data_IF_019023125142
#
_entry.id   IF_019023125142
#
_cell.length_a   1.000
_cell.length_b   1.000
_cell.length_c   1.000
_cell.angle_alpha   90.00
_cell.angle_beta   90.00
_cell.angle_gamma   90.00
#
_symmetry.space_group_name_H-M   'P 1'
#
loop_
_entity.id
_entity.type
_entity.pdbx_description
1 polymer ?
#
# COMPACT_ATOMS: atom_id res chain seq x y z
N UNK A 1 6.09 13.08 -14.16
CA UNK A 1 5.60 14.08 -14.29
C UNK A 1 4.47 13.78 -15.79
N UNK A 2 3.29 13.02 -15.92
CA UNK A 2 2.30 12.23 -16.67
C UNK A 2 1.22 13.71 -17.33
N UNK A 3 0.23 13.95 -16.20
CA UNK A 3 -0.51 15.34 -16.43
C UNK A 3 -0.86 15.87 -15.18
N UNK A 4 -0.76 17.40 -15.32
CA UNK A 4 -0.73 18.13 -14.34
C UNK A 4 -2.42 19.04 -14.31
N UNK A 5 -3.45 17.88 -14.70
CA UNK A 5 -4.89 18.80 -15.47
C UNK A 5 -5.18 20.16 -15.40
N UNK A 6 -3.84 20.99 -15.95
CA UNK A 6 -3.42 22.16 -16.61
C UNK A 6 -4.63 22.42 -17.58
N UNK A 7 -5.09 21.53 -18.41
CA UNK A 7 -5.20 21.46 -19.70
C UNK A 7 -6.53 20.39 -20.13
N UNK A 8 -7.54 20.46 -19.66
CA UNK A 8 -8.77 19.23 -19.11
C UNK A 8 -9.26 19.19 -20.39
N UNK A 9 -9.19 19.98 -21.40
CA UNK A 9 -8.76 19.32 -22.86
C UNK A 9 -9.00 18.27 -23.77
N UNK A 10 -7.72 17.96 -22.80
CA UNK A 10 -7.01 16.68 -23.05
C UNK A 10 -7.57 15.53 -22.53
N UNK A 11 -9.09 15.61 -21.76
CA UNK A 11 -9.49 14.94 -20.91
C UNK A 11 -11.55 14.50 -21.44
N UNK A 12 -11.40 13.69 -22.00
CA UNK A 12 -12.72 13.30 -22.07
C UNK A 12 -13.58 12.46 -21.09
N UNK A 13 -15.10 12.93 -20.62
CA UNK A 13 -15.36 12.51 -19.74
C UNK A 13 -16.66 11.22 -19.90
N UNK A 14 -16.22 10.32 -19.02
CA UNK A 14 -16.56 8.80 -19.21
C UNK A 14 -17.77 8.72 -18.34
N UNK A 15 -17.93 9.27 -16.94
CA UNK A 15 -19.33 9.29 -16.44
C UNK A 15 -19.36 10.74 -15.59
N UNK A 16 -20.37 11.04 -15.14
CA UNK A 16 -20.34 12.21 -14.89
C UNK A 16 -20.27 13.94 -15.09
N UNK A 17 -19.67 14.58 -14.67
CA UNK A 17 -19.06 15.57 -14.61
C UNK A 17 -17.45 16.20 -14.46
N UNK A 18 -17.30 16.55 -15.44
CA UNK A 18 -15.53 17.01 -15.32
C UNK A 18 -15.46 18.64 -15.77
N UNK A 19 -14.68 19.09 -14.52
CA UNK A 19 -14.96 20.72 -14.41
C UNK A 19 -13.52 21.33 -14.07
N UNK A 20 -13.13 22.12 -14.05
CA UNK A 20 -11.44 22.96 -13.54
C UNK A 20 -11.95 23.82 -12.22
N UNK A 21 -11.48 23.30 -10.93
CA UNK A 21 -11.83 23.66 -9.64
C UNK A 21 -10.52 24.56 -9.25
N UNK A 22 -10.22 25.90 -9.30
CA UNK A 22 -8.93 26.92 -9.14
C UNK A 22 -9.71 27.47 -7.62
N UNK A 23 -10.52 26.53 -6.62
CA UNK A 23 -10.03 26.75 -5.08
C UNK A 23 -9.41 25.84 -4.56
N UNK A 24 -9.83 24.32 -4.74
CA UNK A 24 -9.13 23.17 -4.50
C UNK A 24 -8.30 22.60 -5.13
N UNK A 25 -7.31 22.78 -5.29
CA UNK A 25 -6.42 22.13 -6.04
C UNK A 25 -4.63 22.29 -5.28
N UNK A 26 -3.80 21.53 -5.62
CA UNK A 26 -2.46 20.70 -5.05
C UNK A 26 -1.52 22.10 -5.85
N UNK A 27 -1.59 21.34 -7.27
CA UNK A 27 -0.15 22.43 -7.65
C UNK A 27 -0.92 22.82 -8.88
N UNK A 28 -0.03 24.29 -9.67
CA UNK A 28 -0.49 24.92 -10.67
C UNK A 28 -1.33 25.79 -10.62
N UNK A 29 -2.41 26.01 -10.64
CA UNK A 29 -3.84 26.79 -11.07
C UNK A 29 -5.13 26.36 -11.17
N UNK A 30 -5.15 25.03 -11.24
CA UNK A 30 -6.15 24.45 -11.28
C UNK A 30 -6.28 22.70 -10.85
N UNK A 31 -7.55 21.77 -10.48
CA UNK A 31 -7.08 20.63 -10.35
C UNK A 31 -8.37 19.92 -11.07
N UNK A 32 -8.30 19.30 -11.82
CA UNK A 32 -9.61 18.43 -12.21
C UNK A 32 -10.40 17.57 -11.72
N UNK A 33 -11.64 18.72 -11.22
CA UNK A 33 -12.84 17.91 -10.67
C UNK A 33 -13.72 16.72 -10.90
N UNK A 34 -13.98 15.88 -10.80
CA UNK A 34 -15.35 15.07 -10.96
C UNK A 34 -16.64 14.89 -10.00
N UNK A 35 -17.59 15.15 -10.93
CA UNK A 35 -18.84 14.75 -9.82
C UNK A 35 -19.47 14.16 -10.78
N UNK A 36 -20.23 13.02 -9.80
CA UNK A 36 -21.52 12.22 -10.29
C UNK A 36 -22.60 12.17 -9.64
N UNK A 37 -23.58 12.69 -9.75
CA UNK A 37 -24.75 12.27 -9.14
C UNK A 37 -25.83 11.28 -8.89
N UNK A 38 -26.56 10.67 -7.81
CA UNK A 38 -27.36 9.66 -7.91
C UNK A 38 -27.70 9.24 -9.29
N UNK A 39 -27.50 9.61 -10.43
CA UNK A 39 -28.09 8.73 -11.26
C UNK A 39 -27.28 7.94 -12.41
N UNK A 40 -25.51 8.48 -12.12
CA UNK A 40 -24.38 8.28 -12.82
C UNK A 40 -23.63 7.07 -12.39
N UNK A 41 -23.59 6.19 -12.67
CA UNK A 41 -22.75 4.41 -12.61
C UNK A 41 -21.49 4.80 -11.78
N UNK A 42 -20.92 5.97 -12.25
CA UNK A 42 -19.50 6.45 -12.36
C UNK A 42 -19.38 7.52 -12.43
N UNK A 43 -17.72 7.93 -11.61
CA UNK A 43 -17.04 9.73 -11.75
C UNK A 43 -16.22 9.58 -12.35
N UNK A 44 -15.91 9.51 -14.00
CA UNK A 44 -14.31 9.30 -14.52
C UNK A 44 -14.36 10.03 -16.04
N UNK A 45 -13.26 10.18 -16.50
CA UNK A 45 -12.44 10.54 -17.25
C UNK A 45 -11.40 9.95 -18.13
N UNK A 46 -11.29 10.02 -19.50
CA UNK A 46 -9.89 9.18 -19.78
C UNK A 46 -9.50 10.24 -21.08
N UNK A 47 -8.21 9.68 -21.00
CA UNK A 47 -7.00 10.34 -22.08
C UNK A 47 -7.14 9.46 -23.02
N UNK A 48 -6.92 9.57 -24.50
CA UNK A 48 -6.60 8.88 -25.83
C UNK A 48 -5.56 10.06 -26.10
N UNK A 49 -4.01 8.58 -26.48
CA UNK A 49 -2.69 9.41 -26.52
C UNK A 49 -2.19 9.42 -28.08
N UNK A 50 -2.03 10.56 -28.22
CA UNK A 50 -1.78 10.74 -30.06
C UNK A 50 -0.67 9.47 -30.53
N UNK A 51 0.36 9.26 -29.88
CA UNK A 51 1.05 7.67 -29.83
C UNK A 51 1.25 7.38 -28.39
N UNK A 52 1.21 5.71 -28.78
CA UNK A 52 1.17 5.07 -27.54
C UNK A 52 2.53 5.66 -26.50
N UNK A 53 2.27 5.31 -25.51
CA UNK A 53 3.33 6.02 -23.86
C UNK A 53 3.57 4.51 -23.77
N UNK A 54 4.94 4.35 -23.52
CA UNK A 54 5.42 3.23 -22.84
C UNK A 54 5.84 3.34 -21.38
N UNK A 55 4.59 2.14 -20.78
CA UNK A 55 5.02 2.51 -19.05
C UNK A 55 5.40 0.67 -19.00
N UNK A 56 6.33 0.11 -19.51
CA UNK A 56 6.29 -1.46 -19.38
C UNK A 56 7.38 -1.59 -18.00
N UNK A 57 8.50 -0.73 -17.50
CA UNK A 57 9.05 -0.76 -16.72
C UNK A 57 8.46 0.77 -15.22
N UNK A 58 7.26 1.17 -15.48
CA UNK A 58 6.85 1.87 -15.23
C UNK A 58 5.56 1.66 -14.55
N UNK A 59 4.97 2.43 -13.50
CA UNK A 59 3.61 2.69 -13.16
C UNK A 59 2.86 4.07 -12.87
N UNK A 60 1.78 4.25 -12.24
CA UNK A 60 1.71 5.43 -12.27
C UNK A 60 1.12 5.53 -10.59
N UNK A 61 1.36 7.00 -10.20
CA UNK A 61 1.05 7.34 -8.98
C UNK A 61 -0.53 8.55 -9.12
N UNK A 62 -1.39 9.37 -8.49
CA UNK A 62 -1.96 10.25 -8.36
C UNK A 62 -2.32 10.68 -7.32
N UNK A 63 -2.25 12.66 -7.26
CA UNK A 63 -2.39 13.35 -6.36
C UNK A 63 -3.85 13.75 -6.40
N UNK A 64 -4.62 12.72 -5.23
CA UNK A 64 -6.24 12.58 -5.60
C UNK A 64 -6.39 13.44 -3.93
N UNK A 65 -7.88 13.76 -4.25
CA UNK A 65 -8.58 13.98 -2.82
C UNK A 65 -10.01 13.90 -3.18
N UNK A 66 -10.95 13.18 -2.11
CA UNK A 66 -12.38 12.96 -2.51
C UNK A 66 -13.20 13.50 -1.05
N UNK A 67 -14.23 13.49 -1.05
CA UNK A 67 -15.37 13.64 0.04
C UNK A 67 -15.49 12.40 0.41
N UNK A 68 -15.14 11.40 0.19
CA UNK A 68 -15.53 10.23 1.15
C UNK A 68 -14.60 8.67 0.79
N UNK A 69 -14.79 8.30 1.41
CA UNK A 69 -13.84 6.97 1.02
C UNK A 69 -14.06 6.40 -0.67
N UNK A 70 -13.01 6.34 -1.37
CA UNK A 70 -13.27 6.01 -2.94
C UNK A 70 -12.30 4.63 -2.74
N UNK A 71 -12.28 3.91 -4.10
CA UNK A 71 -11.34 3.16 -4.62
C UNK A 71 -11.06 3.33 -5.70
N UNK A 72 -10.50 4.08 -6.56
CA UNK A 72 -10.49 4.68 -7.27
C UNK A 72 -9.36 3.54 -8.56
N UNK A 73 -9.82 3.92 -9.86
CA UNK A 73 -9.35 2.72 -11.23
C UNK A 73 -8.02 3.41 -12.02
N UNK A 74 -7.23 3.18 -11.75
CA UNK A 74 -6.48 3.74 -13.13
C UNK A 74 -6.45 2.27 -14.23
N UNK A 75 -6.89 2.44 -15.46
CA UNK A 75 -7.50 1.65 -16.48
C UNK A 75 -6.16 2.10 -17.34
N UNK A 76 -5.33 1.00 -17.91
CA UNK A 76 -4.71 1.45 -18.90
C UNK A 76 -4.75 0.08 -20.19
N UNK A 77 -5.15 0.81 -21.42
CA UNK A 77 -5.45 0.30 -22.26
C UNK A 77 -4.54 0.56 -23.59
N UNK A 78 -4.14 -0.77 -23.87
CA UNK A 78 -3.54 -1.01 -25.26
C UNK A 78 -3.86 -0.86 -26.87
N UNK A 79 -3.06 -1.09 -27.69
CA UNK A 79 -4.28 -0.85 -28.73
C UNK A 79 -4.60 -1.91 -29.45
N UNK A 80 -4.65 -2.98 -28.87
CA UNK A 80 -4.86 -4.56 -28.67
C UNK A 80 -6.49 -4.40 -28.26
N UNK A 81 -6.64 -3.43 -27.14
CA UNK A 81 -8.05 -3.15 -25.99
C UNK A 81 -7.60 -4.31 -24.91
N UNK A 82 -6.80 -4.70 -24.68
CA UNK A 82 -6.29 -5.40 -23.58
C UNK A 82 -6.26 -4.35 -22.33
N UNK A 83 -6.18 -4.78 -21.22
CA UNK A 83 -6.66 -3.26 -20.23
C UNK A 83 -5.70 -4.13 -18.90
N UNK A 84 -4.70 -3.66 -18.34
CA UNK A 84 -4.40 -3.42 -17.07
C UNK A 84 -5.20 -2.47 -15.87
N UNK A 85 -5.73 -2.95 -14.93
CA UNK A 85 -6.57 -2.29 -14.19
C UNK A 85 -5.38 -2.14 -12.65
N UNK A 86 -5.22 -0.84 -12.43
CA UNK A 86 -4.66 -0.24 -10.82
C UNK A 86 -4.98 0.05 -10.29
N UNK A 87 -5.13 -0.10 -8.92
CA UNK A 87 -6.35 0.37 -7.58
C UNK A 87 -5.40 0.89 -6.77
N UNK A 88 -6.34 1.66 -5.65
CA UNK A 88 -5.48 2.26 -4.29
C UNK A 88 -6.72 1.98 -3.77
N UNK A 89 -6.50 3.11 -2.64
CA UNK A 89 -7.99 3.73 -1.82
C UNK A 89 -7.44 4.57 -1.35
N UNK A 90 -8.52 5.95 -1.49
CA UNK A 90 -8.38 7.54 -1.07
C UNK A 90 -9.00 7.29 0.12
N UNK A 91 -8.76 7.99 1.33
CA UNK A 91 -9.59 8.31 2.88
C UNK A 91 -10.46 9.74 1.75
N UNK A 92 -11.54 9.62 2.37
CA UNK A 92 -12.45 11.24 2.35
C UNK A 92 -12.11 11.68 3.16
N UNK A 93 -12.14 13.29 3.18
CA UNK A 93 -12.06 14.67 3.89
C UNK A 93 -10.32 14.49 3.72
N UNK A 94 -9.81 13.99 3.59
CA UNK A 94 -8.05 14.51 3.32
C UNK A 94 -7.84 15.57 2.53
N UNK A 95 -6.76 16.39 2.77
CA UNK A 95 -6.32 16.91 2.06
C UNK A 95 -5.67 16.41 0.53
N UNK A 96 -5.45 17.43 -0.51
CA UNK A 96 -4.39 16.04 -1.75
C UNK A 96 -3.03 15.40 -1.19
N UNK A 97 -3.28 14.21 -1.45
CA UNK A 97 -2.15 13.18 -1.19
C UNK A 97 -1.78 12.25 -2.45
N UNK A 98 -0.59 12.16 -2.46
CA UNK A 98 0.04 11.59 -3.80
C UNK A 98 -0.13 9.96 -3.20
N UNK A 99 -1.30 9.61 -4.10
CA UNK A 99 -1.57 7.65 -4.22
C UNK A 99 -0.60 6.86 -5.06
N UNK A 100 0.15 5.89 -4.60
CA UNK A 100 0.78 4.82 -5.67
C UNK A 100 -0.27 4.00 -5.45
N UNK A 101 -0.36 3.12 -6.71
CA UNK A 101 -1.43 2.36 -7.13
C UNK A 101 -1.10 1.27 -7.49
N UNK A 102 -1.14 -0.27 -6.61
CA UNK A 102 -1.05 -1.37 -7.18
C UNK A 102 -1.72 -2.33 -8.04
N UNK A 103 -1.28 -2.99 -8.89
CA UNK A 103 -2.08 -4.15 -9.87
C UNK A 103 -3.21 -4.77 -9.21
N UNK A 104 -4.56 -4.08 -9.68
CA UNK A 104 -5.93 -5.40 -9.18
C UNK A 104 -6.07 -6.03 -10.01
N UNK A 105 -6.25 -6.09 -11.55
CA UNK A 105 -6.22 -7.25 -12.60
C UNK A 105 -5.63 -6.56 -14.13
N UNK A 106 -6.06 -7.76 -14.89
CA UNK A 106 -5.24 -8.02 -16.53
C UNK A 106 -6.67 -8.86 -16.97
N UNK A 107 -6.97 -8.27 -18.45
CA UNK A 107 -7.83 -8.85 -18.71
C UNK A 107 -7.16 -8.51 -20.50
N UNK A 108 -6.44 -9.68 -20.95
CA UNK A 108 -5.83 -9.87 -22.01
C UNK A 108 -4.87 -10.08 -22.41
N UNK A 109 -4.32 -10.13 -22.73
CA UNK A 109 -2.61 -9.26 -22.60
C UNK A 109 -2.17 -8.53 -23.04
N UNK A 110 -2.32 -7.97 -21.72
CA UNK A 110 -1.57 -5.90 -22.29
C UNK A 110 -0.31 -5.90 -22.42
N UNK A 111 0.20 -5.37 -23.47
CA UNK A 111 1.27 -4.42 -24.18
C UNK A 111 1.20 -2.61 -23.29
N UNK A 112 2.48 -3.37 -22.26
CA UNK A 112 2.42 -1.78 -21.52
C UNK A 112 3.80 -1.31 -22.18
N UNK A 113 4.20 -1.43 -23.40
CA UNK A 113 5.17 -0.58 -24.41
C UNK A 113 3.94 0.19 -25.44
N UNK A 114 3.12 -0.12 -25.48
CA UNK A 114 2.10 0.38 -26.65
C UNK A 114 0.75 0.88 -26.00
N UNK A 115 0.30 1.58 -24.94
CA UNK A 115 -0.95 2.15 -23.75
C UNK A 115 -1.36 3.23 -24.95
N UNK A 116 -2.39 3.25 -25.43
CA UNK A 116 -3.04 3.80 -26.21
C UNK A 116 -4.20 4.81 -25.46
N UNK A 117 -4.83 4.35 -24.01
CA UNK A 117 -5.57 4.93 -23.78
C UNK A 117 -5.86 4.72 -21.87
N UNK A 118 -5.69 5.48 -21.56
CA UNK A 118 -5.86 6.05 -19.69
C UNK A 118 -6.96 6.55 -19.24
N UNK A 119 -7.44 5.92 -18.50
CA UNK A 119 -8.97 6.03 -17.94
C UNK A 119 -8.69 6.37 -16.02
N UNK A 120 -9.39 7.36 -15.67
CA UNK A 120 -9.24 7.32 -14.10
C UNK A 120 -10.85 7.26 -13.56
N UNK A 121 -11.19 6.90 -12.69
CA UNK A 121 -12.87 6.23 -12.87
C UNK A 121 -13.09 5.52 -11.19
N UNK A 122 -13.94 6.29 -10.68
CA UNK A 122 -14.95 5.38 -9.92
C UNK A 122 -15.97 5.59 -10.21
N UNK A 123 -16.25 4.17 -9.32
CA UNK A 123 -17.79 3.98 -9.71
C UNK A 123 -18.44 4.15 -8.39
N UNK A 124 -19.51 4.83 -8.55
CA UNK A 124 -20.31 5.65 -7.38
C UNK A 124 -21.43 4.79 -6.97
N UNK A 125 -22.18 4.12 -7.93
CA UNK A 125 -23.47 3.36 -8.02
C UNK A 125 -24.39 4.40 -7.51
N UNK A 126 -25.16 4.57 -6.55
CA UNK A 126 -26.66 5.66 -6.44
C UNK A 126 -25.97 6.76 -5.02
N UNK A 127 -25.30 7.11 -5.46
CA UNK A 127 -24.02 7.83 -4.46
C UNK A 127 -24.03 9.27 -4.97
N UNK A 128 -23.89 10.51 -4.58
CA UNK A 128 -23.09 11.92 -5.07
C UNK A 128 -21.60 11.17 -4.57
N UNK A 129 -20.74 11.74 -5.32
CA UNK A 129 -19.37 11.90 -4.84
C UNK A 129 -18.93 12.79 -5.95
N UNK A 130 -17.65 13.00 -4.80
CA UNK A 130 -16.68 14.25 -5.97
C UNK A 130 -14.86 14.05 -5.90
N UNK A 131 -14.63 14.31 -6.41
CA UNK A 131 -13.42 13.75 -6.62
C UNK A 131 -12.13 14.50 -7.17
N UNK A 132 -11.35 15.06 -6.84
CA UNK A 132 -10.05 16.32 -7.31
C UNK A 132 -8.70 15.28 -7.45
N UNK A 133 -8.69 15.32 -9.31
CA UNK A 133 -7.27 14.63 -9.70
C UNK A 133 -6.51 15.88 -9.94
N UNK A 134 -5.22 16.26 -9.80
CA UNK A 134 -4.10 17.05 -9.36
C UNK A 134 -3.02 16.97 -10.41
N UNK A 135 -2.51 15.68 -9.78
CA UNK A 135 -0.54 15.43 -10.31
C UNK A 135 -0.47 14.13 -10.70
N UNK A 136 -0.88 13.70 -11.97
CA UNK A 136 -0.32 12.31 -12.27
C UNK A 136 0.91 11.91 -12.47
N UNK A 137 1.61 11.43 -12.14
CA UNK A 137 2.85 11.06 -12.22
C UNK A 137 2.84 9.38 -12.45
N UNK A 138 4.31 9.41 -13.61
CA UNK A 138 5.01 8.03 -14.02
C UNK A 138 6.19 7.81 -12.95
N UNK A 139 5.88 6.82 -12.32
CA UNK A 139 6.76 6.44 -11.31
C UNK A 139 7.82 5.06 -11.36
N UNK A 140 8.91 5.02 -11.04
CA UNK A 140 9.70 3.93 -11.61
C UNK A 140 9.36 2.47 -11.45
N UNK A 141 8.95 1.19 -11.69
CA UNK A 141 9.36 -0.02 -11.24
C UNK A 141 10.45 -0.42 -10.63
N UNK A 142 10.99 -1.39 -9.76
CA UNK A 142 11.78 -2.40 -9.46
C UNK A 142 12.45 -3.54 -10.76
N UNK A 143 13.88 -2.90 -10.75
CA UNK A 143 14.52 -4.05 -12.01
C UNK A 143 13.51 -5.18 -11.93
N UNK A 144 13.46 -5.94 -10.72
CA UNK A 144 13.65 -7.12 -10.11
C UNK A 144 12.20 -6.85 -9.41
N UNK A 145 11.02 -7.85 -8.93
CA UNK A 145 9.93 -7.93 -8.15
C UNK A 145 10.66 -7.95 -6.76
N UNK A 146 9.43 -7.39 -5.79
CA UNK A 146 10.23 -7.39 -4.41
C UNK A 146 8.78 -7.94 -3.54
N UNK A 147 9.43 -8.52 -2.04
CA UNK A 147 8.35 -9.01 -1.48
C UNK A 147 8.80 -9.21 0.18
N UNK A 148 7.79 -8.11 0.47
CA UNK A 148 8.18 -8.07 2.29
C UNK A 148 7.07 -9.00 2.72
N UNK A 149 7.60 -9.75 4.07
CA UNK A 149 7.21 -10.38 5.04
C UNK A 149 6.58 -9.45 6.29
N UNK A 150 5.53 -9.58 7.04
CA UNK A 150 5.08 -8.95 7.62
C UNK A 150 4.39 -9.73 9.43
N UNK A 151 4.37 -9.32 10.22
CA UNK A 151 3.19 -9.89 11.13
C UNK A 151 3.10 -8.71 11.81
N UNK A 152 1.58 -8.33 12.45
CA UNK A 152 1.03 -7.69 13.09
C UNK A 152 0.21 -8.68 14.73
N UNK A 153 0.16 -7.43 15.80
CA UNK A 153 -0.29 -7.31 16.86
C UNK A 153 1.02 -8.18 17.52
N UNK A 154 2.18 -8.73 17.19
CA UNK A 154 2.88 -9.06 18.49
C UNK A 154 2.54 -10.67 18.28
N UNK A 155 1.80 -11.41 18.28
CA UNK A 155 1.51 -13.09 18.35
C UNK A 155 2.63 -13.78 18.96
N UNK A 156 2.27 -14.55 19.53
CA UNK A 156 3.56 -15.68 20.20
C UNK A 156 3.24 -16.75 19.07
N UNK A 157 2.86 -16.93 18.07
CA UNK A 157 2.89 -17.65 16.65
C UNK A 157 4.33 -17.19 15.66
N UNK A 158 4.24 -15.98 15.89
CA UNK A 158 5.34 -15.32 15.01
C UNK A 158 6.87 -15.85 15.60
N UNK A 159 7.05 -15.98 17.05
CA UNK A 159 8.12 -17.09 17.47
C UNK A 159 8.23 -18.31 17.49
N UNK A 160 6.46 -18.85 17.47
CA UNK A 160 6.73 -20.70 17.67
C UNK A 160 6.45 -21.07 16.44
N UNK A 161 5.68 -20.36 15.66
CA UNK A 161 5.64 -20.93 14.18
C UNK A 161 6.28 -20.40 13.27
N UNK A 162 6.24 -18.71 12.64
CA UNK A 162 6.67 -18.31 11.69
C UNK A 162 8.19 -18.52 11.88
N UNK A 163 8.38 -17.99 12.79
CA UNK A 163 10.11 -17.87 12.76
C UNK A 163 10.88 -19.45 12.36
N UNK A 164 10.83 -20.62 12.84
CA UNK A 164 11.46 -21.59 12.48
C UNK A 164 10.97 -22.25 10.67
N UNK A 165 10.21 -21.90 10.31
CA UNK A 165 9.02 -21.83 8.94
C UNK A 165 10.57 -20.84 8.60
N UNK A 166 10.28 -19.54 8.51
CA UNK A 166 11.45 -18.67 7.81
C UNK A 166 12.91 -19.08 7.95
N UNK A 167 13.48 -19.29 8.96
CA UNK A 167 14.57 -19.83 9.36
C UNK A 167 15.44 -20.81 8.39
N UNK A 168 14.09 -21.69 7.58
CA UNK A 168 14.76 -22.53 6.98
C UNK A 168 15.27 -22.55 5.56
N UNK A 169 14.46 -21.00 5.26
CA UNK A 169 14.86 -20.35 3.95
C UNK A 169 15.36 -19.50 4.24
N UNK A 170 15.81 -18.71 5.26
CA UNK A 170 17.16 -17.54 5.69
C UNK A 170 15.93 -15.97 5.17
N UNK A 171 15.01 -16.04 5.18
CA UNK A 171 14.28 -14.93 5.56
C UNK A 171 13.98 -14.59 7.01
N UNK A 172 14.09 -12.93 6.48
CA UNK A 172 13.63 -12.28 7.37
C UNK A 172 12.26 -11.54 7.44
N UNK A 173 11.75 -10.88 8.48
CA UNK A 173 10.16 -10.39 8.30
C UNK A 173 10.56 -9.25 9.41
N UNK A 174 9.34 -8.55 9.44
CA UNK A 174 8.95 -7.79 10.37
C UNK A 174 7.47 -7.85 11.46
N UNK A 175 7.70 -7.52 12.44
CA UNK A 175 6.74 -7.96 13.45
C UNK A 175 6.49 -6.67 13.85
N UNK A 176 5.68 -6.12 14.06
CA UNK A 176 4.77 -4.49 14.13
C UNK A 176 3.70 -5.24 15.60
N UNK A 177 4.44 -4.82 16.61
CA UNK A 177 4.27 -5.02 18.35
C UNK A 177 3.47 -4.10 18.72
N UNK A 178 2.25 -4.10 19.79
CA UNK A 178 1.62 -3.48 20.32
C UNK A 178 2.34 -3.54 21.74
N UNK A 179 3.28 -2.94 22.16
CA UNK A 179 3.55 -2.77 23.84
C UNK A 179 2.80 -2.85 25.16
N UNK A 180 1.98 -2.53 25.29
CA UNK A 180 0.59 -2.81 25.59
C UNK A 180 -0.13 -4.01 25.94
N UNK A 181 0.16 -5.29 25.36
CA UNK A 181 -0.13 -6.71 25.25
C UNK A 181 0.97 -7.49 25.40
N UNK A 182 2.23 -6.69 25.10
CA UNK A 182 3.91 -7.83 25.27
C UNK A 182 3.22 -8.32 26.86
N UNK A 183 3.76 -9.87 26.56
CA UNK A 183 4.03 -10.64 28.20
C UNK A 183 2.76 -11.02 28.41
N UNK A 184 1.47 -10.63 27.82
CA UNK A 184 0.05 -11.50 28.15
C UNK A 184 -0.20 -12.15 27.15
N UNK A 185 -1.28 -13.39 27.47
CA UNK A 185 -1.55 -14.77 27.35
C UNK A 185 -1.78 -14.77 25.49
N UNK A 186 -1.32 -15.31 24.38
CA UNK A 186 -1.22 -15.38 23.40
C UNK A 186 -0.21 -14.25 22.78
N UNK A 187 0.48 -13.73 23.41
CA UNK A 187 1.26 -12.15 22.95
C UNK A 187 2.73 -12.82 23.47
N UNK A 188 3.55 -12.25 22.20
CA UNK A 188 4.96 -12.41 22.69
C UNK A 188 5.57 -11.78 24.15
N UNK A 189 6.45 -12.61 24.55
CA UNK A 189 7.04 -12.44 25.60
C UNK A 189 8.23 -11.12 25.16
N UNK A 190 9.03 -10.37 26.35
CA UNK A 190 10.13 -9.09 25.44
C UNK A 190 10.88 -10.67 24.97
N UNK A 191 11.48 -11.16 25.61
CA UNK A 191 12.48 -12.12 25.58
C UNK A 191 11.89 -12.57 24.16
N UNK A 192 11.01 -13.04 24.06
CA UNK A 192 10.65 -13.60 22.38
C UNK A 192 10.57 -12.63 21.61
N UNK A 193 10.34 -11.15 21.95
CA UNK A 193 10.97 -10.28 20.89
C UNK A 193 12.21 -9.92 20.32
N UNK A 194 13.25 -9.61 21.74
CA UNK A 194 14.34 -9.88 21.19
C UNK A 194 15.06 -11.21 20.85
N UNK A 195 14.55 -12.08 20.63
CA UNK A 195 15.19 -13.56 20.25
C UNK A 195 14.85 -13.32 18.72
N UNK A 196 13.44 -12.78 18.16
CA UNK A 196 13.07 -12.07 16.91
C UNK A 196 13.96 -11.35 16.20
N UNK A 197 14.09 -10.19 16.96
CA UNK A 197 15.24 -9.22 16.40
C UNK A 197 16.47 -10.01 16.68
N UNK A 198 17.44 -10.80 17.05
CA UNK A 198 18.37 -11.16 16.99
C UNK A 198 18.37 -12.20 16.03
N UNK A 199 17.20 -12.45 15.75
CA UNK A 199 17.68 -13.28 14.08
C UNK A 199 17.08 -12.68 13.28
N UNK A 200 17.43 -11.39 13.33
CA UNK A 200 17.20 -10.65 12.30
C UNK A 200 15.79 -10.12 11.53
N UNK A 201 15.33 -10.00 12.27
CA UNK A 201 13.94 -9.59 12.42
C UNK A 201 13.62 -8.13 12.62
N UNK A 202 13.06 -7.25 11.95
CA UNK A 202 12.73 -5.81 12.22
C UNK A 202 11.27 -5.48 13.68
N UNK A 203 11.51 -4.68 14.30
CA UNK A 203 10.94 -5.05 15.50
C UNK A 203 9.88 -3.82 15.15
N UNK A 204 8.81 -3.39 14.73
CA UNK A 204 7.82 -2.32 14.11
C UNK A 204 7.03 -1.62 15.24
N UNK A 205 6.54 -0.80 15.26
CA UNK A 205 5.06 -0.28 15.69
C UNK A 205 3.93 -0.52 15.50
N UNK A 206 2.82 -1.24 16.28
CA UNK A 206 1.42 -1.33 15.76
C UNK A 206 0.59 -0.33 16.87
N UNK A 207 0.99 1.09 17.25
CA UNK A 207 0.60 1.74 18.19
C UNK A 207 0.66 0.81 19.64
N UNK A 208 0.66 1.43 20.83
CA UNK A 208 0.86 1.09 22.08
C UNK A 208 -0.17 -0.30 22.59
N UNK A 209 -1.52 -0.01 22.69
CA UNK A 209 -2.98 -0.71 23.17
C UNK A 209 -3.29 -1.32 21.97
N UNK A 210 -3.29 -1.46 20.68
CA UNK A 210 -3.86 -1.68 19.27
C UNK A 210 -5.43 -0.93 19.56
N UNK A 211 -5.83 0.32 19.50
CA UNK A 211 -6.80 1.30 19.45
C UNK A 211 -6.82 1.33 17.97
N UNK A 212 -8.40 1.75 17.68
CA UNK A 212 -8.64 2.66 16.65
C UNK A 212 -8.08 4.19 16.83
N UNK A 213 -6.98 4.36 16.19
CA UNK A 213 -6.61 5.78 16.66
C UNK A 213 -7.74 6.91 16.04
N UNK A 214 -8.61 7.15 14.79
CA UNK A 214 -9.14 7.80 14.53
C UNK A 214 -10.50 7.89 15.37
N UNK A 215 -10.88 6.80 15.84
CA UNK A 215 -11.60 6.69 16.92
C UNK A 215 -11.10 7.61 18.15
N UNK A 216 -10.14 7.94 18.49
CA UNK A 216 -9.63 8.84 19.64
C UNK A 216 -9.18 10.19 19.55
N UNK A 217 -9.84 10.96 20.55
CA UNK A 217 -8.82 12.55 20.81
C UNK A 217 -7.28 12.43 20.08
N UNK A 218 -6.79 13.74 20.22
CA UNK A 218 -5.71 13.85 19.20
C UNK A 218 -4.66 13.51 20.23
N UNK A 219 -4.56 13.84 21.49
CA UNK A 219 -3.90 13.74 22.70
C UNK A 219 -3.67 11.84 22.99
N UNK A 220 -4.15 11.14 22.61
CA UNK A 220 -4.57 9.89 22.77
C UNK A 220 -3.89 9.20 21.96
N UNK A 221 -4.52 9.45 20.86
CA UNK A 221 -3.69 9.41 19.29
C UNK A 221 -1.90 9.46 19.30
N UNK A 222 -1.49 10.78 19.73
CA UNK A 222 -0.49 10.80 20.13
C UNK A 222 -0.20 10.14 21.25
N UNK A 223 -0.38 10.06 21.89
CA UNK A 223 0.55 9.20 23.48
C UNK A 223 0.36 7.32 22.53
N UNK A 224 -0.61 7.22 21.76
CA UNK A 224 -0.65 5.63 21.41
C UNK A 224 0.37 5.46 20.35
N UNK A 225 0.79 6.58 19.20
CA UNK A 225 2.14 6.52 18.35
C UNK A 225 3.34 6.71 18.74
N UNK A 226 3.64 7.88 20.02
CA UNK A 226 4.47 7.70 20.50
C UNK A 226 5.05 7.36 21.84
N UNK A 227 4.23 7.19 22.37
CA UNK A 227 5.16 5.68 23.61
C UNK A 227 5.64 4.45 22.68
N UNK A 228 4.52 3.92 21.91
CA UNK A 228 5.06 2.77 20.97
C UNK A 228 6.65 3.08 20.77
N UNK A 229 6.95 3.72 20.27
CA UNK A 229 8.06 4.45 19.46
C UNK A 229 9.18 4.24 20.78
N UNK A 230 9.03 5.34 21.86
CA UNK A 230 9.01 5.06 23.05
C UNK A 230 9.90 4.20 23.46
N UNK A 231 8.85 2.86 23.82
CA UNK A 231 9.14 1.91 24.41
C UNK A 231 9.95 0.74 23.17
N UNK A 232 9.84 1.02 21.54
CA UNK A 232 10.90 0.26 21.10
C UNK A 232 12.43 0.73 21.43
N UNK A 233 12.93 2.05 21.23
CA UNK A 233 14.13 2.92 21.95
C UNK A 233 14.71 2.14 22.87
N UNK A 234 13.64 2.29 23.77
CA UNK A 234 14.40 1.81 25.27
C UNK A 234 14.60 0.14 25.85
N UNK A 235 14.15 -0.78 24.85
CA UNK A 235 14.36 -2.05 24.64
C UNK A 235 15.38 -1.94 23.27
N UNK A 236 16.39 -0.96 22.52
CA UNK A 236 17.55 -1.79 21.33
C UNK A 236 16.69 -2.25 20.58
N UNK A 237 15.39 -1.64 19.68
CA UNK A 237 15.06 -2.14 18.71
C UNK A 237 14.85 -0.65 17.54
N UNK A 238 15.82 0.14 18.06
CA UNK A 238 15.87 0.96 16.99
C UNK A 238 15.97 1.43 15.25
N UNK A 239 16.35 0.10 14.99
CA UNK A 239 16.27 -0.03 13.40
C UNK A 239 14.69 -0.10 13.40
N UNK A 240 14.21 -0.95 13.81
CA UNK A 240 12.75 -0.72 13.89
C UNK A 240 11.85 0.53 14.24
N UNK A 241 12.21 1.28 15.30
CA UNK A 241 11.14 2.21 15.78
C UNK A 241 11.74 3.19 14.68
N UNK A 242 11.41 3.27 13.55
CA UNK A 242 11.17 4.16 12.67
C UNK A 242 9.62 4.04 11.67
N UNK A 243 9.14 2.78 12.25
CA UNK A 243 7.88 2.02 11.35
C UNK A 243 6.53 1.82 11.84
N UNK A 244 6.05 2.15 10.77
CA UNK A 244 4.55 2.40 12.26
C UNK A 244 3.19 1.52 10.86
N UNK A 245 3.06 0.11 11.57
CA UNK A 245 1.52 0.02 11.05
C UNK A 245 0.37 0.34 11.90
N UNK A 246 -0.38 0.82 11.03
CA UNK A 246 -2.01 1.72 11.21
C UNK A 246 -2.86 -0.02 11.80
N UNK A 247 -3.12 0.28 12.77
CA UNK A 247 -3.98 -0.70 13.35
C UNK A 247 -4.80 -0.78 12.86
N UNK A 248 -6.03 -2.17 12.35
CA UNK A 248 -7.13 -1.59 11.58
C UNK A 248 -7.06 -1.22 10.15
N UNK A 249 -5.69 -1.15 9.68
CA UNK A 249 -5.19 -0.36 8.76
C UNK A 249 -6.45 1.21 8.10
N UNK A 250 -6.95 1.85 9.80
CA UNK A 250 -7.18 2.90 9.81
C UNK A 250 -6.56 4.37 10.44
N UNK A 251 -7.01 5.29 9.90
CA UNK A 251 -6.29 6.49 10.20
C UNK A 251 -6.86 8.14 9.23
N UNK A 252 -6.66 8.90 10.28
CA UNK A 252 -7.64 9.84 9.70
C UNK A 252 -6.30 11.21 9.73
N UNK A 253 -6.58 12.45 8.88
CA UNK A 253 -5.21 13.58 8.90
C UNK A 253 -4.65 13.69 10.05
N UNK A 254 -5.20 13.48 11.23
CA UNK A 254 -4.55 13.71 12.32
C UNK A 254 -3.12 12.71 12.87
N UNK A 255 -3.76 11.60 12.72
CA UNK A 255 -3.49 10.07 12.69
C UNK A 255 -2.13 10.08 11.56
N UNK A 256 -2.24 10.59 10.23
CA UNK A 256 -1.22 10.76 9.46
C UNK A 256 -0.28 11.42 9.69
N UNK A 257 -0.65 12.91 10.10
CA UNK A 257 0.51 13.99 10.76
C UNK A 257 1.04 13.26 11.48
N UNK A 258 0.64 13.01 12.85
CA UNK A 258 1.38 12.18 14.27
C UNK A 258 2.37 11.40 13.30
N UNK A 259 2.06 10.34 12.76
CA UNK A 259 2.39 9.10 11.99
C UNK A 259 4.07 9.94 11.00
N UNK A 260 3.67 10.77 10.91
CA UNK A 260 5.33 11.62 9.42
C UNK A 260 5.91 12.24 10.78
N UNK A 261 5.15 12.71 12.22
CA UNK A 261 6.03 13.33 13.13
C UNK A 261 6.96 11.86 13.99
N UNK A 262 6.78 10.89 13.93
CA UNK A 262 7.24 10.04 14.77
C UNK A 262 8.00 8.69 13.92
N UNK A 263 7.81 8.77 12.51
CA UNK A 263 8.08 7.69 12.03
C UNK A 263 8.53 7.73 10.54
N UNK A 264 9.59 7.52 9.83
CA UNK A 264 9.33 7.39 8.34
C UNK A 264 8.35 6.78 7.71
N UNK A 265 8.44 5.57 7.83
CA UNK A 265 7.42 4.86 6.85
C UNK A 265 5.98 4.45 7.76
N UNK A 266 5.03 4.47 6.96
CA UNK A 266 3.99 3.99 7.37
C UNK A 266 2.77 3.14 6.47
N UNK A 267 2.76 1.83 7.17
CA UNK A 267 1.87 0.47 6.43
C UNK A 267 0.39 0.44 6.52
N UNK A 268 -0.07 0.97 5.41
CA UNK A 268 -1.35 0.87 5.46
C UNK A 268 -1.66 -0.71 5.10
N UNK A 269 -3.18 -0.47 4.26
CA UNK A 269 -3.57 -1.70 3.06
C UNK A 269 -3.75 -1.05 1.72
N UNK A 270 -3.82 -2.12 1.08
CA UNK A 270 -3.76 -1.36 -0.73
C UNK A 270 -3.54 -2.71 -1.20
N UNK A 271 -3.24 -2.58 -2.39
CA UNK A 271 -2.90 -3.98 -3.98
C UNK A 271 -1.42 -3.90 -4.48
N UNK A 272 -1.17 -4.92 -4.40
CA UNK A 272 0.32 -5.68 -5.00
C UNK A 272 0.99 -5.10 -5.90
N UNK A 273 1.84 -5.31 -5.79
CA UNK A 273 2.53 -4.76 -7.37
C UNK A 273 2.75 -3.40 -7.72
N UNK A 274 3.24 -2.47 -7.15
CA UNK A 274 3.44 -1.46 -6.66
C UNK A 274 4.66 -0.84 -7.28
N UNK A 275 4.70 0.43 -7.91
CA UNK A 275 6.42 0.69 -7.87
C UNK A 275 6.94 1.32 -7.33
N UNK A 276 7.76 2.02 -7.15
CA UNK A 276 8.79 2.88 -6.40
C UNK A 276 8.07 3.73 -5.30
N UNK A 277 8.16 4.05 -4.56
CA UNK A 277 7.26 4.80 -2.98
C UNK A 277 7.39 6.16 -3.38
N UNK A 278 6.00 7.08 -3.92
CA UNK A 278 6.02 8.17 -3.68
C UNK A 278 4.75 8.78 -2.81
N UNK A 279 4.74 7.54 -1.47
CA UNK A 279 3.72 8.25 -0.55
C UNK A 279 4.62 7.15 1.20
N UNK A 280 5.10 7.54 1.58
CA UNK A 280 6.22 6.77 2.71
C UNK A 280 5.20 6.80 3.58
N UNK A 281 4.04 7.16 4.10
CA UNK A 281 3.14 7.41 4.88
C UNK A 281 2.02 6.18 4.75
N UNK A 282 1.44 5.66 3.48
CA UNK A 282 0.74 4.73 3.30
C UNK A 282 1.11 3.52 2.35
N UNK A 283 2.13 2.87 2.54
CA UNK A 283 2.80 1.64 1.29
C UNK A 283 1.42 1.04 1.83
N UNK A 284 1.26 0.31 0.60
CA UNK A 284 0.38 -0.73 0.47
C UNK A 284 1.38 -2.43 1.01
N UNK A 285 0.10 -3.18 2.00
CA UNK A 285 0.22 -4.44 2.32
C UNK A 285 -0.90 -5.11 1.92
N UNK A 286 -1.09 -6.31 1.93
CA UNK A 286 -1.89 -7.19 1.83
C UNK A 286 -2.25 -8.49 3.10
N UNK A 287 -3.33 -8.43 3.76
CA UNK A 287 -3.39 -9.47 5.04
C UNK A 287 -4.11 -10.41 4.55
N UNK A 288 -3.64 -11.50 5.68
CA UNK A 288 -4.87 -12.62 6.03
C UNK A 288 -5.07 -13.16 4.59
N UNK A 289 -4.28 -13.26 3.23
CA UNK A 289 -4.64 -13.82 2.45
C UNK A 289 -4.31 -15.50 2.93
N UNK A 290 -5.52 -16.34 1.87
CA UNK A 290 -5.35 -17.75 1.86
C UNK A 290 -4.15 -18.05 0.65
N UNK A 291 -3.63 -19.45 0.64
CA UNK A 291 -2.41 -19.56 -0.16
C UNK A 291 -2.53 -19.44 -1.52
N UNK A 292 -3.95 -19.12 -2.14
CA UNK A 292 -4.01 -18.74 -3.79
C UNK A 292 -3.78 -17.40 -3.76
N UNK A 293 -4.51 -16.87 -3.17
CA UNK A 293 -4.21 -15.01 -3.50
C UNK A 293 -3.41 -15.04 -2.94
N UNK A 294 -2.11 -15.36 -1.83
CA UNK A 294 -0.66 -15.01 -1.86
C UNK A 294 -0.07 -15.16 -2.82
N UNK A 295 -0.51 -16.17 -3.38
CA UNK A 295 0.16 -16.74 -4.67
C UNK A 295 0.23 -15.86 -5.67
N UNK A 296 -1.06 -15.61 -5.90
CA UNK A 296 -1.54 -14.64 -7.09
C UNK A 296 -1.12 -13.14 -6.70
N UNK A 297 -0.41 -12.50 -5.65
CA UNK A 297 0.16 -11.52 -5.16
C UNK A 297 1.66 -11.69 -5.63
N UNK A 298 2.29 -12.68 -5.17
CA UNK A 298 3.83 -13.21 -5.63
C UNK A 298 3.27 -13.12 -6.92
N UNK A 299 2.79 -13.95 -7.94
CA UNK A 299 3.25 -13.71 -9.54
C UNK A 299 2.97 -12.21 -9.58
N UNK A 300 2.10 -11.65 -9.62
CA UNK A 300 2.38 -10.12 -9.40
C UNK A 300 2.81 -9.48 -9.37
N UNK A 301 4.11 -9.31 -8.45
CA UNK A 301 5.20 -9.01 -7.73
C UNK A 301 6.57 -9.37 -9.10
N UNK A 302 6.07 -10.41 -9.62
CA UNK A 302 7.28 -11.25 -10.75
C UNK A 302 6.69 -10.18 -11.64
N UNK A 303 5.55 -10.88 -12.45
CA UNK A 303 5.05 -10.28 -13.68
C UNK A 303 5.23 -9.04 -13.85
N UNK A 304 5.12 -8.10 -13.10
CA UNK A 304 5.07 -6.90 -13.27
C UNK A 304 6.25 -5.85 -12.45
N UNK A 305 7.60 -6.51 -12.13
CA UNK A 305 8.73 -6.21 -11.46
C UNK A 305 8.10 -5.29 -10.50
N UNK A 306 6.99 -5.82 -9.32
CA UNK A 306 6.34 -4.62 -8.33
C UNK A 306 6.77 -5.49 -6.98
N UNK A 307 6.56 -4.49 -5.88
CA UNK A 307 6.53 -4.40 -4.50
C UNK A 307 5.52 -4.95 -3.81
N UNK A 308 5.70 -5.68 -3.50
CA UNK A 308 4.66 -6.80 -2.80
C UNK A 308 4.50 -7.05 -1.68
N UNK A 309 3.66 -6.69 -0.61
CA UNK A 309 4.21 -6.72 0.95
C UNK A 309 2.50 -7.31 1.54
N UNK A 310 3.21 -8.93 2.74
CA UNK A 310 2.62 -9.54 3.27
C UNK A 310 2.11 -9.37 4.13
N UNK A 311 0.92 -9.21 4.83
CA UNK A 311 1.49 -9.71 6.51
C UNK A 311 0.36 -10.59 6.84
N UNK A 312 0.50 -10.90 8.45
CA UNK A 312 -0.35 -11.98 8.84
C UNK A 312 -0.03 -11.93 10.14
N UNK A 313 -1.37 -12.36 10.95
CA UNK A 313 -1.58 -12.30 12.51
C UNK A 313 -1.17 -13.75 12.93
N UNK A 314 -2.26 -14.06 13.58
CA UNK A 314 -2.18 -15.27 14.51
C UNK A 314 -2.28 -16.75 13.39
N UNK A 315 -1.31 -17.68 13.56
CA UNK A 315 -0.99 -18.96 12.60
C UNK A 315 -1.35 -20.19 13.84
N UNK A 316 -2.81 -20.55 12.89
CA UNK A 316 -2.59 -21.99 14.03
C UNK A 316 -3.90 -22.14 12.69
N UNK A 317 -3.78 -24.24 12.70
CA UNK A 317 -4.84 -24.65 12.04
C UNK A 317 -4.69 -24.14 10.22
N UNK A 318 -5.29 -23.65 9.65
CA UNK A 318 -5.39 -23.62 8.56
C UNK A 318 -4.45 -22.38 8.30
N UNK A 319 -4.44 -20.98 9.07
CA UNK A 319 -3.50 -20.18 8.47
C UNK A 319 -2.19 -20.15 9.17
N UNK A 320 -1.93 -21.20 9.42
CA UNK A 320 -0.09 -21.80 9.75
C UNK A 320 -0.14 -22.60 7.93
N UNK A 321 -1.13 -23.65 7.56
CA UNK A 321 -0.93 -24.40 6.93
C UNK A 321 -1.14 -23.72 5.16
N UNK A 322 -1.57 -22.19 5.53
CA UNK A 322 -1.38 -21.56 4.40
C UNK A 322 -0.39 -20.91 4.15
N UNK A 323 0.67 -20.10 5.49
CA UNK A 323 0.98 -19.58 5.22
C UNK A 323 2.60 -20.04 5.49
N UNK A 324 2.61 -21.78 5.55
CA UNK A 324 3.69 -22.29 4.68
C UNK A 324 3.80 -22.79 3.30
N UNK A 325 3.02 -22.65 2.48
CA UNK A 325 2.30 -22.99 1.44
C UNK A 325 2.96 -21.42 0.72
N UNK A 326 2.50 -20.53 1.24
CA UNK A 326 2.88 -19.18 0.65
C UNK A 326 4.55 -18.70 0.53
N UNK A 327 5.22 -19.32 2.03
CA UNK A 327 6.47 -19.02 2.15
C UNK A 327 7.16 -19.82 0.67
N UNK A 328 6.71 -21.31 1.00
CA UNK A 328 7.52 -22.21 -0.05
C UNK A 328 7.37 -21.72 -1.52
N UNK A 329 5.93 -21.08 -2.07
CA UNK A 329 6.00 -20.76 -3.03
C UNK A 329 6.82 -19.19 -3.56
N UNK A 330 6.84 -18.98 -2.22
CA UNK A 330 8.07 -17.15 -2.03
C UNK A 330 9.43 -17.69 -2.48
N UNK A 331 9.72 -18.92 -1.98
CA UNK A 331 11.18 -19.44 -1.80
C UNK A 331 11.37 -19.95 -3.32
N UNK A 332 10.44 -20.55 -4.16
CA UNK A 332 10.57 -21.15 -5.61
C UNK A 332 10.79 -19.99 -6.20
N UNK A 333 9.94 -18.65 -6.05
CA UNK A 333 10.52 -17.87 -7.20
C UNK A 333 11.47 -16.78 -6.77
N UNK A 334 11.87 -16.50 -5.49
CA UNK A 334 12.93 -16.40 -5.18
C UNK A 334 14.55 -17.23 -5.55
N UNK A 335 14.24 -18.45 -5.46
CA UNK A 335 15.56 -19.32 -5.94
C UNK A 335 15.72 -18.86 -7.74
N UNK A 336 14.29 -18.55 -8.15
CA UNK A 336 14.52 -18.54 -9.84
C UNK A 336 14.89 -17.50 -10.02
N UNK A 337 15.31 -16.43 -9.37
CA UNK A 337 16.18 -14.75 -9.58
C UNK A 337 14.89 -14.10 -9.96
N UNK A 338 13.47 -14.46 -9.94
CA UNK A 338 12.33 -13.58 -10.23
C UNK A 338 11.92 -12.38 -9.46
N UNK A 339 12.14 -12.70 -8.12
CA UNK A 339 11.83 -11.44 -7.26
C UNK A 339 13.14 -11.69 -5.96
N UNK A 340 12.95 -10.67 -5.48
CA UNK A 340 13.57 -10.72 -4.15
C UNK A 340 13.13 -10.39 -2.76
N UNK A 341 13.03 -10.82 -1.98
CA UNK A 341 12.60 -11.07 -0.27
C UNK A 341 13.54 -10.13 0.51
N UNK A 342 13.01 -8.65 0.90
CA UNK A 342 13.50 -7.48 1.28
C UNK A 342 12.65 -6.98 2.81
N UNK A 343 13.96 -6.35 3.24
CA UNK A 343 13.25 -5.48 4.75
C UNK A 343 13.06 -4.03 4.50
N UNK A 344 12.21 -3.39 5.52
CA UNK A 344 11.80 -1.97 5.17
C UNK A 344 12.94 -1.46 4.97
N UNK A 345 13.75 -1.36 5.79
CA UNK A 345 15.28 -0.48 5.11
C UNK A 345 15.88 -0.43 3.94
N UNK A 346 15.43 -1.80 3.14
CA UNK A 346 16.07 -2.04 2.08
C UNK A 346 14.85 -1.12 0.99
N UNK A 347 13.71 -1.38 1.71
CA UNK A 347 12.82 -0.67 0.89
C UNK A 347 12.96 0.94 1.05
N UNK A 348 13.41 1.27 2.16
CA UNK A 348 13.38 2.61 2.36
C UNK A 348 14.95 3.17 1.44
N UNK A 349 16.16 2.61 1.43
CA UNK A 349 17.06 2.75 0.90
C UNK A 349 16.87 2.68 -0.71
N UNK A 350 16.03 2.15 -1.32
CA UNK A 350 16.29 1.61 -2.62
C UNK A 350 14.81 1.86 -3.80
N UNK A 351 14.17 1.91 -3.12
CA UNK A 351 12.49 2.24 -3.54
C UNK A 351 11.98 3.54 -3.50
N UNK A 352 12.44 4.38 -2.45
CA UNK A 352 11.97 5.47 -2.37
C UNK A 352 12.13 6.66 -3.15
N UNK A 353 11.03 7.57 -4.21
CA UNK A 353 11.18 8.57 -5.04
C UNK A 353 10.98 9.68 -4.31
#
# INVERSE_FOLDING_TARGET
MLDDFEELSRWRTIGGTLSADEETYLGGSQAARLEAGTSDERAGIGRQFDQPIDLSDRTLSLAVRADDLIYPWIQLVDDDGNRMDLRTSVRGNFPFKQYDFGVESVTGSVDLTAITDLRIIEYVGESERTIWCDSLRVVDRPDTGAVMIQFDDGNVTDHTQARPILEQYGYQAVTFVNPGTIGTDGHLTLEQVSELHDAGWTVGSHSYDHVSLPAQDVSTQEDQIRESKEWLLDHGFEDGAEYFAYPYTDYDETTCSLVDEYYTLGFAGGFPAGGNVTNPLELHRLGDLNAADARDAIDAAVQWNGITQLFFHWLGGETLAEFEQTIEYLHEREQAGELDVISPAELEAAYMV
#
